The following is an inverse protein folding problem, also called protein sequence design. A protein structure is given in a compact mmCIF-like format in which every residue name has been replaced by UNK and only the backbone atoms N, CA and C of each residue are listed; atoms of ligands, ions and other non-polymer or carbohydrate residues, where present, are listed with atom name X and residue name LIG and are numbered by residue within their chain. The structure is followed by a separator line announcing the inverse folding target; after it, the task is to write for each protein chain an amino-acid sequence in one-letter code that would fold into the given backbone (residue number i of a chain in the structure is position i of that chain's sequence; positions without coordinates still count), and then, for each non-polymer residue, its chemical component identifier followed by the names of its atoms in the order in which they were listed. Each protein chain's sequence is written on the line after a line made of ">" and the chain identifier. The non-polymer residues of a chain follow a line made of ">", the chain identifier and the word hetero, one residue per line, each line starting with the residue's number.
data_IF_337804297952
#
_entry.id   IF_337804297952
#
_cell.length_a   1.000
_cell.length_b   1.000
_cell.length_c   1.000
_cell.angle_alpha   90.00
_cell.angle_beta   90.00
_cell.angle_gamma   90.00
#
_symmetry.space_group_name_H-M   'P 1'
#
loop_
_entity.id
_entity.type
_entity.pdbx_description
1 polymer ?
#
# COMPACT_ATOMS: atom_id res chain seq x y z
N UNK A 1 -23.53 4.50 2.38
CA UNK A 1 -23.61 3.98 1.35
C UNK A 1 -22.99 2.49 2.09
N UNK A 2 -23.17 1.54 0.51
CA UNK A 2 -21.93 0.13 0.87
C UNK A 2 -20.34 0.64 0.70
N UNK A 3 -19.75 0.04 1.49
CA UNK A 3 -18.36 0.08 1.49
C UNK A 3 -17.47 -1.39 1.07
N UNK A 4 -17.56 -1.58 -0.15
CA UNK A 4 -17.11 -2.82 -0.74
C UNK A 4 -15.59 -3.11 -0.16
N UNK A 5 -14.83 -2.37 0.44
CA UNK A 5 -13.75 -2.80 1.11
C UNK A 5 -13.64 -3.55 2.32
N UNK A 6 -15.19 -3.48 3.32
CA UNK A 6 -15.83 -4.09 4.08
C UNK A 6 -15.94 -5.25 4.14
N UNK A 7 -16.73 -5.32 3.28
CA UNK A 7 -17.36 -6.76 2.56
C UNK A 7 -16.15 -7.98 3.11
N UNK A 8 -16.86 -8.99 3.29
CA UNK A 8 -15.96 -10.30 3.79
C UNK A 8 -15.21 -10.97 2.81
N UNK A 9 -14.07 -11.38 2.53
CA UNK A 9 -13.09 -11.52 1.66
C UNK A 9 -13.09 -13.13 0.90
N UNK A 10 -14.02 -13.58 1.64
CA UNK A 10 -14.83 -15.14 1.82
C UNK A 10 -15.15 -14.99 -0.06
N UNK A 11 -15.09 -16.02 -0.72
CA UNK A 11 -15.45 -16.45 -2.33
C UNK A 11 -16.04 -17.25 -1.97
N UNK A 12 -17.01 -18.20 -3.31
CA UNK A 12 -17.75 -19.36 -3.25
C UNK A 12 -16.98 -19.67 -5.16
N UNK A 13 -16.44 -20.75 -5.45
CA UNK A 13 -15.74 -21.19 -6.65
C UNK A 13 -17.44 -20.49 -7.79
N UNK A 14 -18.56 -21.06 -7.80
CA UNK A 14 -19.87 -21.08 -8.52
C UNK A 14 -20.99 -20.54 -7.56
N UNK A 15 -21.00 -18.97 -7.84
CA UNK A 15 -21.76 -18.00 -6.88
C UNK A 15 -23.35 -18.14 -7.41
N UNK A 16 -23.34 -18.49 -8.61
CA UNK A 16 -24.72 -19.11 -9.53
C UNK A 16 -25.32 -20.55 -8.54
N UNK A 17 -24.75 -21.63 -8.85
CA UNK A 17 -24.53 -22.55 -8.09
C UNK A 17 -25.38 -22.59 -6.39
N UNK A 18 -24.09 -21.99 -5.53
CA UNK A 18 -24.73 -21.65 -4.27
C UNK A 18 -25.60 -21.28 -4.13
N UNK A 19 -25.99 -19.85 -4.91
CA UNK A 19 -27.68 -19.40 -4.63
C UNK A 19 -28.68 -20.06 -4.64
N UNK A 20 -28.98 -21.14 -6.28
CA UNK A 20 -29.16 -21.69 -6.30
C UNK A 20 -29.76 -23.57 -5.33
N UNK A 21 -28.96 -23.50 -4.66
CA UNK A 21 -28.83 -24.36 -3.14
C UNK A 21 -29.47 -23.62 -2.27
N UNK A 22 -29.09 -22.10 -1.92
CA UNK A 22 -29.75 -21.54 -1.00
C UNK A 22 -31.53 -20.99 -1.15
N UNK A 23 -31.54 -21.18 -2.89
CA UNK A 23 -33.36 -21.48 -2.63
C UNK A 23 -33.66 -22.63 -2.63
N UNK A 24 -32.79 -23.92 -2.69
CA UNK A 24 -33.66 -24.96 -2.28
C UNK A 24 -33.43 -25.20 -0.70
N UNK A 25 -32.91 -24.21 -0.04
CA UNK A 25 -33.08 -24.45 1.36
C UNK A 25 -31.57 -25.23 1.88
N UNK A 26 -30.73 -25.53 0.77
CA UNK A 26 -29.26 -26.35 0.95
C UNK A 26 -27.90 -25.49 1.15
N UNK A 27 -27.20 -25.80 1.78
CA UNK A 27 -26.04 -25.32 1.65
C UNK A 27 -25.97 -23.60 2.53
N UNK A 28 -27.19 -23.36 3.39
CA UNK A 28 -27.46 -22.56 4.01
C UNK A 28 -26.26 -22.46 5.69
N UNK A 29 -24.50 -21.99 5.44
CA UNK A 29 -23.79 -21.90 6.46
C UNK A 29 -23.44 -20.22 6.33
N UNK A 30 -23.31 -20.33 7.45
CA UNK A 30 -22.48 -18.81 8.08
C UNK A 30 -21.44 -18.45 7.00
N UNK A 31 -20.48 -19.60 6.53
CA UNK A 31 -19.73 -19.55 5.66
C UNK A 31 -20.26 -19.37 4.20
N UNK A 32 -21.23 -19.62 3.88
CA UNK A 32 -21.64 -19.74 2.41
C UNK A 32 -21.94 -18.46 2.00
N UNK A 33 -23.09 -17.95 3.25
CA UNK A 33 -23.69 -16.82 3.19
C UNK A 33 -22.70 -15.67 2.83
N UNK A 34 -21.55 -15.42 4.18
CA UNK A 34 -20.50 -14.60 4.26
C UNK A 34 -19.67 -14.18 2.37
N UNK A 35 -19.42 -15.64 1.67
CA UNK A 35 -18.91 -15.48 0.26
C UNK A 35 -19.79 -15.17 -0.72
N UNK A 36 -20.92 -15.19 -0.75
CA UNK A 36 -21.69 -14.97 -1.62
C UNK A 36 -22.13 -13.16 -1.54
N UNK A 37 -21.66 -12.39 -0.47
CA UNK A 37 -22.19 -10.64 -0.54
C UNK A 37 -21.39 -10.32 -1.38
N UNK A 38 -20.14 -10.47 -1.61
CA UNK A 38 -19.83 -9.54 -3.25
C UNK A 38 -20.25 -10.63 -4.30
N UNK A 39 -20.84 -11.22 -4.58
CA UNK A 39 -21.28 -11.88 -5.36
C UNK A 39 -22.99 -11.43 -5.98
N UNK A 40 -23.50 -10.43 -5.20
CA UNK A 40 -24.35 -9.79 -4.87
C UNK A 40 -24.34 -8.75 -5.73
N UNK A 41 -23.21 -8.24 -6.29
CA UNK A 41 -23.22 -6.92 -6.96
C UNK A 41 -23.09 -7.85 -8.44
N UNK A 42 -23.91 -7.97 -9.56
CA UNK A 42 -24.31 -8.67 -10.46
C UNK A 42 -24.04 -7.75 -11.64
N UNK A 43 -22.98 -7.94 -12.55
CA UNK A 43 -22.57 -7.35 -13.99
C UNK A 43 -22.99 -7.41 -15.20
N UNK A 44 -22.18 -7.46 -16.14
CA UNK A 44 -20.61 -7.40 -16.77
C UNK A 44 -20.14 -6.38 -15.66
N UNK A 45 -18.43 -7.10 -15.25
CA UNK A 45 -17.47 -6.04 -14.68
C UNK A 45 -16.56 -6.10 -14.88
N UNK A 46 -15.74 -4.91 -15.21
CA UNK A 46 -14.04 -5.43 -15.26
C UNK A 46 -13.19 -4.70 -14.29
N UNK A 47 -12.46 -5.81 -13.47
CA UNK A 47 -11.97 -5.08 -12.26
C UNK A 47 -10.34 -5.63 -12.75
N UNK A 48 -9.89 -4.27 -11.78
CA UNK A 48 -8.60 -4.05 -12.28
C UNK A 48 -7.77 -3.71 -11.41
N UNK A 49 -6.78 -4.16 -10.74
CA UNK A 49 -5.52 -3.87 -9.44
C UNK A 49 -4.72 -3.23 -9.96
N UNK A 50 -4.16 -2.61 -9.51
CA UNK A 50 -2.85 -2.23 -9.80
C UNK A 50 -1.87 -3.18 -9.40
N UNK A 51 -0.88 -3.51 -9.77
CA UNK A 51 -0.12 -4.49 -9.52
C UNK A 51 1.39 -3.89 -8.53
N UNK A 52 1.17 -3.81 -7.34
CA UNK A 52 2.29 -3.80 -6.34
C UNK A 52 2.84 -2.17 -6.24
N UNK A 53 1.47 -1.61 -5.95
CA UNK A 53 1.68 -0.26 -6.27
C UNK A 53 2.67 0.82 -5.01
N UNK A 54 2.60 -0.03 -4.38
CA UNK A 54 3.06 0.95 -3.00
C UNK A 54 4.52 0.30 -3.23
N UNK A 55 5.25 -0.86 -3.62
CA UNK A 55 6.37 -1.11 -3.99
C UNK A 55 6.74 -0.03 -5.08
N UNK A 56 6.47 0.19 -6.18
CA UNK A 56 6.28 0.89 -7.38
C UNK A 56 6.65 2.76 -6.73
N UNK A 57 5.84 3.04 -6.01
CA UNK A 57 5.30 4.56 -5.69
C UNK A 57 6.64 4.91 -4.43
N UNK A 58 7.18 3.70 -3.84
CA UNK A 58 7.55 3.84 -2.58
C UNK A 58 9.32 4.37 -3.06
N UNK A 59 9.85 3.15 -4.24
CA UNK A 59 10.71 3.41 -5.04
C UNK A 59 10.94 4.34 -6.26
N UNK A 60 9.80 4.58 -6.72
CA UNK A 60 10.19 5.94 -7.80
C UNK A 60 10.42 7.21 -6.80
N UNK A 61 9.71 7.40 -5.93
CA UNK A 61 9.77 8.68 -4.34
C UNK A 61 11.01 8.61 -4.08
N UNK A 62 11.44 7.37 -3.75
CA UNK A 62 13.18 7.52 -3.09
C UNK A 62 14.07 8.00 -3.88
N UNK A 63 13.55 7.18 -5.67
CA UNK A 63 14.77 7.29 -6.45
C UNK A 63 15.64 5.90 -6.10
N UNK A 64 14.76 4.58 -6.03
CA UNK A 64 15.67 3.49 -5.94
C UNK A 64 15.81 2.57 -7.13
N UNK A 65 16.65 3.18 -8.10
CA UNK A 65 16.32 2.99 -8.91
C UNK A 65 17.07 0.98 -9.81
N UNK A 66 17.35 0.52 -8.79
CA UNK A 66 17.26 -1.49 -9.15
C UNK A 66 15.62 -1.63 -9.10
N UNK A 67 14.59 -1.18 -7.97
CA UNK A 67 13.86 -1.52 -8.07
C UNK A 67 12.86 -1.00 -9.47
N UNK A 68 12.80 0.26 -9.50
CA UNK A 68 12.24 1.23 -10.33
C UNK A 68 12.66 0.05 -12.44
N UNK A 69 13.89 -0.27 -12.13
CA UNK A 69 14.06 -1.11 -13.11
C UNK A 69 13.80 -2.76 -13.56
N UNK A 70 13.73 -2.92 -12.20
CA UNK A 70 13.15 -4.23 -12.11
C UNK A 70 11.92 -4.53 -12.43
N UNK A 71 10.95 -3.29 -12.70
CA UNK A 71 9.21 -3.15 -12.43
C UNK A 71 9.62 -2.81 -14.33
N UNK A 72 10.30 -1.97 -14.28
CA UNK A 72 10.90 -1.42 -15.78
C UNK A 72 10.66 -2.66 -16.67
N UNK A 73 11.58 -3.64 -16.31
CA UNK A 73 11.92 -4.81 -16.86
C UNK A 73 10.89 -6.75 -17.24
N UNK A 74 10.05 -5.87 -16.28
CA UNK A 74 8.43 -6.87 -15.98
C UNK A 74 9.24 -8.06 -14.44
N UNK A 75 10.44 -7.40 -14.32
CA UNK A 75 10.85 -8.68 -13.22
C UNK A 75 10.11 -8.42 -11.95
N UNK A 76 10.11 -10.20 -11.27
CA UNK A 76 9.19 -10.13 -10.03
C UNK A 76 10.03 -9.50 -8.95
N UNK A 77 9.78 -8.49 -8.24
CA UNK A 77 10.72 -7.49 -7.52
C UNK A 77 10.15 -8.06 -6.44
N UNK A 78 10.05 -9.39 -5.79
CA UNK A 78 10.16 -10.45 -4.54
C UNK A 78 11.58 -11.01 -4.98
N UNK A 79 11.02 -11.79 -6.11
CA UNK A 79 12.49 -12.54 -6.47
C UNK A 79 13.61 -11.85 -6.56
N UNK A 80 13.68 -10.62 -6.81
CA UNK A 80 14.94 -10.33 -7.13
C UNK A 80 15.32 -9.50 -5.27
N UNK A 81 13.82 -9.09 -4.54
CA UNK A 81 14.78 -8.56 -3.64
C UNK A 81 15.32 -10.08 -2.26
N UNK A 82 14.54 -11.11 -2.33
CA UNK A 82 15.24 -12.43 -1.87
C UNK A 82 16.51 -12.44 -2.34
N UNK A 83 16.80 -12.51 -4.03
CA UNK A 83 18.15 -12.64 -4.80
C UNK A 83 19.42 -11.77 -3.67
N UNK A 84 19.10 -10.16 -3.94
CA UNK A 84 19.82 -8.76 -2.99
C UNK A 84 20.22 -9.17 -1.47
N UNK A 85 19.13 -9.83 -1.14
CA UNK A 85 19.25 -10.32 0.22
C UNK A 85 20.24 -11.82 0.54
N UNK A 86 20.35 -12.65 -0.56
CA UNK A 86 20.42 -13.80 0.12
C UNK A 86 22.14 -14.13 0.36
N UNK A 87 22.71 -14.88 0.63
CA UNK A 87 24.27 -15.00 1.17
C UNK A 87 24.78 -16.22 0.98
N UNK A 88 25.95 -16.21 0.78
CA UNK A 88 26.54 -17.99 0.13
C UNK A 88 26.08 -18.64 1.62
N UNK A 89 25.41 -19.81 1.28
CA UNK A 89 24.94 -20.52 2.34
C UNK A 89 23.70 -20.22 2.95
N UNK A 90 23.27 -18.84 2.37
CA UNK A 90 21.75 -18.38 2.58
C UNK A 90 20.81 -17.93 1.60
N UNK A 91 20.26 -19.09 0.56
CA UNK A 91 19.33 -18.62 -0.48
C UNK A 91 18.12 -18.40 0.11
N UNK A 92 17.80 -16.96 -0.25
CA UNK A 92 16.39 -16.82 0.49
C UNK A 92 15.20 -17.05 -1.01
N UNK A 93 13.78 -17.49 -0.84
CA UNK A 93 12.97 -17.38 -1.58
C UNK A 93 11.60 -16.27 -1.78
N UNK A 94 11.12 -16.39 -3.16
CA UNK A 94 10.37 -15.40 -3.57
C UNK A 94 9.17 -15.48 -2.51
N UNK A 95 8.80 -16.05 -1.57
CA UNK A 95 8.06 -15.67 -0.17
C UNK A 95 8.79 -14.78 0.85
N UNK A 96 9.86 -15.04 0.85
CA UNK A 96 10.95 -14.61 1.61
C UNK A 96 10.86 -12.75 1.36
N UNK A 97 11.11 -12.96 0.23
CA UNK A 97 11.58 -11.50 -0.40
C UNK A 97 10.12 -11.02 -0.35
N UNK A 98 8.89 -11.39 -0.65
CA UNK A 98 8.02 -11.19 -0.56
C UNK A 98 7.31 -10.15 0.93
N UNK A 99 7.81 -11.26 1.96
CA UNK A 99 7.54 -10.61 3.80
C UNK A 99 8.07 -9.49 3.85
N UNK A 100 10.07 -9.73 3.10
CA UNK A 100 10.40 -8.68 3.20
C UNK A 100 10.47 -7.41 2.73
N UNK A 101 9.75 -7.14 1.67
CA UNK A 101 9.37 -6.05 0.85
C UNK A 101 7.98 -5.33 1.73
N UNK A 102 7.22 -6.06 2.13
CA UNK A 102 6.22 -5.65 2.68
C UNK A 102 6.20 -5.17 3.87
N UNK A 103 7.34 -5.94 4.46
CA UNK A 103 7.56 -5.63 6.39
C UNK A 103 8.68 -4.57 6.10
N UNK A 104 9.30 -4.29 5.59
CA UNK A 104 10.77 -3.86 5.71
C UNK A 104 10.62 -2.00 4.82
N UNK A 105 9.17 -1.38 4.23
CA UNK A 105 9.47 -0.50 2.91
C UNK A 105 9.34 0.59 3.96
N UNK A 106 8.78 0.43 5.58
CA UNK A 106 8.55 1.87 5.99
C UNK A 106 8.83 1.55 7.66
N UNK A 107 10.67 1.19 6.93
CA UNK A 107 11.48 1.33 8.77
C UNK A 107 11.01 0.36 9.58
N UNK A 108 10.29 -1.05 8.75
CA UNK A 108 10.15 -1.97 9.70
C UNK A 108 11.46 -2.59 10.02
N UNK A 109 10.93 -3.49 11.46
CA UNK A 109 12.43 -3.81 11.83
C UNK A 109 11.82 -5.57 12.26
N UNK A 110 12.40 -6.65 12.86
CA UNK A 110 11.96 -7.39 13.71
C UNK A 110 10.88 -8.26 13.60
N UNK A 111 10.06 -7.32 14.69
CA UNK A 111 8.47 -7.30 14.86
C UNK A 111 7.49 -7.47 13.48
N UNK A 112 7.70 -6.22 12.73
CA UNK A 112 7.11 -5.99 11.27
C UNK A 112 7.29 -7.71 10.44
N UNK A 113 8.70 -8.03 10.13
CA UNK A 113 8.98 -9.24 9.64
C UNK A 113 8.30 -10.43 10.54
N UNK A 114 7.96 -10.53 11.57
CA UNK A 114 6.96 -11.88 12.27
C UNK A 114 5.35 -11.56 12.03
N UNK A 115 5.02 -10.48 12.29
CA UNK A 115 3.60 -9.63 11.97
C UNK A 115 3.07 -10.63 10.06
N UNK A 116 4.18 -10.24 9.50
CA UNK A 116 4.13 -10.79 8.02
C UNK A 116 4.28 -12.15 7.93
N UNK A 117 4.46 -13.54 9.47
CA UNK A 117 4.63 -14.12 9.30
C UNK A 117 6.54 -15.08 8.81
N UNK A 118 7.08 -14.41 9.16
CA UNK A 118 8.69 -14.46 9.02
C UNK A 118 8.64 -15.10 10.42
N UNK A 119 9.24 -16.75 10.20
CA UNK A 119 10.14 -17.62 11.01
C UNK A 119 11.57 -17.37 10.89
N UNK A 120 11.81 -17.99 12.51
CA UNK A 120 13.19 -17.62 12.64
C UNK A 120 13.81 -16.83 14.12
N UNK A 121 15.19 -17.08 14.74
CA UNK A 121 15.64 -16.22 15.99
C UNK A 121 15.99 -14.43 15.55
N UNK A 122 15.70 -14.07 16.72
CA UNK A 122 15.76 -12.48 16.55
C UNK A 122 16.75 -12.23 15.44
N UNK A 123 17.78 -12.79 16.10
CA UNK A 123 19.24 -12.48 15.21
C UNK A 123 19.27 -13.00 13.79
N UNK A 124 18.53 -13.78 13.41
CA UNK A 124 18.66 -13.86 11.58
C UNK A 124 17.49 -13.06 11.00
N UNK A 125 16.47 -12.60 11.90
CA UNK A 125 15.74 -11.54 11.37
C UNK A 125 16.08 -10.36 11.26
N UNK A 126 16.99 -10.28 11.89
CA UNK A 126 17.83 -8.58 12.08
C UNK A 126 18.89 -8.71 11.05
N UNK A 127 19.48 -9.76 10.66
CA UNK A 127 20.40 -9.93 9.45
C UNK A 127 19.60 -9.24 8.71
N UNK A 128 18.51 -10.26 8.14
CA UNK A 128 17.16 -9.75 7.70
C UNK A 128 16.93 -8.28 7.05
N UNK A 129 16.65 -7.67 7.75
CA UNK A 129 16.58 -6.52 7.89
C UNK A 129 17.83 -5.48 7.74
N UNK A 130 19.06 -5.85 8.18
CA UNK A 130 20.06 -5.17 7.44
C UNK A 130 20.32 -4.95 6.28
N UNK A 131 20.29 -6.28 5.50
CA UNK A 131 20.38 -6.87 3.91
C UNK A 131 19.64 -6.40 3.31
N UNK A 132 18.39 -6.21 3.53
CA UNK A 132 16.94 -5.24 3.18
C UNK A 132 17.86 -3.88 2.81
N UNK A 133 17.68 -3.21 4.20
CA UNK A 133 18.67 -1.47 4.49
C UNK A 133 19.28 -1.49 3.23
N UNK A 134 20.72 -2.45 3.38
CA UNK A 134 21.43 -2.62 2.26
C UNK A 134 21.01 -2.42 0.54
N UNK A 135 20.71 -3.31 0.40
CA UNK A 135 19.94 -2.97 -0.63
C UNK A 135 19.38 -2.33 -1.36
N UNK A 136 18.53 -1.08 0.10
CA UNK A 136 17.66 0.17 -0.52
C UNK A 136 17.85 1.22 -0.14
N UNK A 137 19.59 1.43 -0.31
CA UNK A 137 19.32 2.99 0.65
C UNK A 137 19.15 4.44 0.12
N UNK A 138 18.41 4.37 -0.85
CA UNK A 138 17.78 5.39 -1.24
C UNK A 138 16.20 5.52 -0.58
N UNK A 139 15.68 4.19 0.03
CA UNK A 139 14.67 4.35 0.74
C UNK A 139 14.89 4.50 1.72
N UNK A 140 15.93 3.87 2.58
CA UNK A 140 16.68 4.45 3.94
C UNK A 140 16.91 5.60 3.85
N UNK A 141 17.63 5.94 3.17
CA UNK A 141 17.61 7.92 3.05
C UNK A 141 16.16 8.24 3.28
N UNK A 142 15.03 8.19 2.33
CA UNK A 142 14.25 8.81 2.48
C UNK A 142 13.11 8.73 3.77
N UNK A 143 13.57 8.09 4.10
CA UNK A 143 12.73 8.17 5.87
C UNK A 143 13.63 8.71 7.10
N UNK A 144 14.79 9.35 6.69
CA UNK A 144 15.55 9.83 7.43
C UNK A 144 15.51 11.50 6.65
N UNK A 145 15.50 11.45 5.54
CA UNK A 145 15.27 13.09 5.09
C UNK A 145 13.44 13.43 5.76
N UNK A 146 12.77 12.50 5.41
CA UNK A 146 11.07 12.89 6.43
C UNK A 146 11.12 13.02 7.45
N UNK A 147 11.97 12.58 8.47
CA UNK A 147 12.39 12.20 10.29
C UNK A 147 13.21 13.92 10.06
N UNK A 148 13.83 14.29 9.61
CA UNK A 148 14.78 15.33 9.84
C UNK A 148 13.53 16.74 9.27
N UNK A 149 13.35 16.34 8.09
CA UNK A 149 12.28 17.15 7.73
C UNK A 149 10.69 17.98 8.60
N UNK A 150 10.93 16.99 9.54
CA UNK A 150 9.75 17.69 10.52
C UNK A 150 9.90 18.44 11.50
N UNK A 151 11.39 18.83 11.41
CA UNK A 151 11.98 20.22 12.00
C UNK A 151 12.17 21.11 11.46
N UNK A 152 12.86 21.51 10.38
CA UNK A 152 12.97 22.19 9.60
C UNK A 152 12.40 22.28 8.03
N UNK A 153 11.34 21.35 7.89
CA UNK A 153 11.18 21.19 6.16
C UNK A 153 12.32 20.93 5.09
N UNK A 154 12.02 20.90 3.92
CA UNK A 154 12.96 20.88 2.90
C UNK A 154 12.28 19.82 2.09
N UNK A 155 13.36 19.64 1.05
CA UNK A 155 13.01 18.70 0.01
C UNK A 155 13.31 16.66 0.49
N UNK A 156 13.04 15.93 -0.18
CA UNK A 156 12.60 14.61 0.58
C UNK A 156 12.74 13.62 -0.86
N UNK A 157 13.26 12.50 -0.39
CA UNK A 157 14.05 11.25 -1.27
C UNK A 157 14.70 11.83 -2.79
N UNK A 158 14.23 11.34 -3.85
CA UNK A 158 14.38 12.15 -4.93
C UNK A 158 14.22 13.76 -5.58
N UNK A 159 13.92 14.42 -4.19
CA UNK A 159 13.23 15.99 -4.61
C UNK A 159 11.79 16.04 -5.36
N UNK A 160 11.21 14.59 -5.73
CA UNK A 160 9.39 14.77 -5.89
C UNK A 160 8.67 15.39 -4.31
N UNK A 161 8.83 15.11 -3.57
CA UNK A 161 8.44 15.07 -2.54
C UNK A 161 8.70 16.53 -1.47
N UNK A 162 8.29 17.22 -1.27
CA UNK A 162 8.66 18.63 -0.45
C UNK A 162 8.22 18.82 0.73
N UNK A 163 8.42 19.02 2.18
CA UNK A 163 7.77 19.48 3.80
C UNK A 163 8.15 20.48 3.77
N UNK A 164 7.10 21.23 4.24
CA UNK A 164 7.03 22.82 4.72
C UNK A 164 6.15 22.92 5.75
N UNK A 165 6.54 23.58 6.72
CA UNK A 165 6.61 23.75 7.99
C UNK A 165 6.36 25.18 8.37
N UNK A 166 5.02 25.58 9.51
CA UNK A 166 4.92 26.68 9.77
C UNK A 166 4.26 26.38 11.24
N UNK A 167 5.24 27.04 12.51
CA UNK A 167 5.12 26.86 13.72
C UNK A 167 4.95 25.30 14.11
N UNK A 168 3.79 24.95 14.24
CA UNK A 168 2.96 23.44 14.87
C UNK A 168 2.14 22.85 13.01
N UNK A 169 2.23 23.43 12.61
CA UNK A 169 1.71 22.92 11.52
C UNK A 169 2.71 22.60 10.48
N UNK A 170 2.34 21.42 9.71
CA UNK A 170 3.35 20.58 8.59
C UNK A 170 2.26 20.37 7.89
N UNK A 171 3.00 20.20 6.24
CA UNK A 171 2.74 20.06 5.14
C UNK A 171 3.29 19.31 4.63
N UNK A 172 2.98 17.86 3.88
CA UNK A 172 4.24 17.11 2.97
C UNK A 172 3.45 17.50 1.92
N UNK A 173 3.60 18.33 0.64
CA UNK A 173 3.19 18.72 -0.63
C UNK A 173 4.15 17.20 -1.99
N UNK A 174 3.26 16.25 -2.21
CA UNK A 174 3.10 15.58 -2.86
C UNK A 174 3.56 16.28 -4.67
N UNK A 175 3.97 14.87 -5.34
CA UNK A 175 4.19 15.62 -7.15
C UNK A 175 2.83 16.19 -7.80
N UNK A 176 1.45 15.54 -7.25
CA UNK A 176 0.15 15.39 -7.73
C UNK A 176 -0.07 17.35 -7.73
N UNK A 177 0.74 17.82 -6.83
CA UNK A 177 0.14 19.41 -6.61
C UNK A 177 -0.86 19.17 -4.83
N UNK A 178 -1.36 18.02 -4.36
CA UNK A 178 -1.57 18.01 -3.42
C UNK A 178 -1.05 17.68 -2.25
N UNK A 179 -1.35 18.45 -0.76
CA UNK A 179 -0.47 17.94 0.27
C UNK A 179 -1.39 16.83 1.51
N UNK A 180 -0.40 16.44 1.99
CA UNK A 180 -0.76 15.85 3.28
C UNK A 180 -0.47 17.00 4.52
N UNK A 181 -1.59 17.35 5.16
CA UNK A 181 -1.80 18.16 6.49
C UNK A 181 -1.31 17.41 7.59
N UNK A 182 -0.84 17.51 8.81
CA UNK A 182 -0.32 17.26 9.96
C UNK A 182 -0.35 18.61 11.17
N UNK A 183 -1.28 18.21 11.74
CA UNK A 183 -1.51 19.57 13.36
C UNK A 183 -0.68 19.10 14.26
N UNK A 184 -0.43 19.99 15.38
CA UNK A 184 0.22 20.27 16.28
C UNK A 184 1.37 19.38 16.86
N UNK A 185 2.09 19.27 15.27
CA UNK A 185 3.58 18.82 15.40
C UNK A 185 4.18 19.59 16.31
N UNK A 186 4.79 18.39 17.34
CA UNK A 186 5.98 18.68 17.87
C UNK A 186 6.71 17.67 18.95
N UNK A 187 8.02 17.82 19.57
CA UNK A 187 8.49 17.40 19.98
C UNK A 187 8.22 16.82 21.80
N UNK A 188 7.62 15.67 21.98
CA UNK A 188 6.58 15.67 22.73
C UNK A 188 7.13 14.19 23.78
N UNK A 189 6.79 14.12 25.23
CA UNK A 189 6.57 12.41 25.88
C UNK A 189 5.24 12.32 24.92
N UNK A 190 5.19 11.04 24.84
CA UNK A 190 3.92 9.98 24.55
C UNK A 190 3.71 8.74 24.66
N UNK A 191 2.65 8.52 24.69
CA UNK A 191 2.32 6.11 25.24
C UNK A 191 2.54 6.09 23.76
N UNK A 192 3.17 4.88 23.96
CA UNK A 192 2.83 3.86 23.54
C UNK A 192 2.11 2.93 23.95
N UNK A 193 1.32 1.80 23.46
CA UNK A 193 1.02 0.11 23.88
C UNK A 193 1.63 -0.85 23.40
N UNK A 194 1.89 -1.74 23.88
CA UNK A 194 2.72 -2.78 23.50
C UNK A 194 2.34 -4.10 23.18
N UNK A 195 2.34 -4.18 21.73
CA UNK A 195 0.99 -5.09 21.36
C UNK A 195 1.12 -6.31 22.01
N UNK A 196 2.41 -7.06 22.55
CA UNK A 196 2.07 -8.08 23.12
C UNK A 196 1.84 -8.03 24.80
N UNK A 197 2.37 -7.18 25.63
CA UNK A 197 1.90 -7.04 26.92
C UNK A 197 1.00 -5.95 27.24
N UNK A 198 0.50 -5.61 26.32
CA UNK A 198 -0.55 -4.60 26.07
C UNK A 198 -0.24 -3.23 27.61
N UNK A 199 1.17 -3.39 27.91
CA UNK A 199 1.88 -2.45 28.66
C UNK A 199 1.89 -0.99 27.94
N UNK A 200 1.50 0.28 28.70
CA UNK A 200 2.06 1.54 28.05
C UNK A 200 3.16 1.93 28.88
N UNK A 201 4.21 1.72 27.30
CA UNK A 201 5.36 1.89 27.35
C UNK A 201 6.19 3.72 26.89
N UNK A 202 6.33 4.64 27.51
CA UNK A 202 6.84 5.89 27.74
C UNK A 202 7.63 6.26 26.52
N UNK A 203 7.69 6.58 25.51
CA UNK A 203 8.69 7.48 24.63
C UNK A 203 8.78 9.31 24.55
N UNK A 204 9.34 9.45 23.76
CA UNK A 204 9.72 10.85 23.42
C UNK A 204 10.47 11.02 21.81
N UNK A 205 9.51 11.86 21.60
CA UNK A 205 9.97 12.15 19.83
C UNK A 205 8.73 13.07 18.98
N UNK A 206 8.90 12.92 17.90
CA UNK A 206 7.71 14.01 16.98
C UNK A 206 6.24 13.06 17.19
N UNK A 207 5.14 14.00 17.56
CA UNK A 207 3.92 13.88 17.45
C UNK A 207 3.17 14.61 16.87
N UNK A 208 2.02 14.28 16.40
CA UNK A 208 0.89 15.22 15.55
C UNK A 208 -0.54 15.13 16.16
N UNK A 209 -1.44 15.83 16.20
CA UNK A 209 -2.74 15.42 16.61
C UNK A 209 -3.44 14.73 15.20
N UNK A 210 -4.37 13.67 15.83
CA UNK A 210 -4.58 12.59 14.74
C UNK A 210 -6.36 12.96 14.54
N UNK A 211 -6.83 13.33 13.64
CA UNK A 211 -7.87 13.68 13.16
C UNK A 211 -8.65 12.47 13.61
N UNK A 212 -8.41 11.32 13.36
CA UNK A 212 -9.21 10.25 13.43
C UNK A 212 -9.53 9.57 14.63
N UNK A 213 -8.54 10.22 15.32
CA UNK A 213 -8.98 9.70 17.00
C UNK A 213 -8.99 10.86 17.82
N UNK A 214 -10.16 11.84 17.07
CA UNK A 214 -10.33 12.80 17.67
C UNK A 214 -9.35 13.93 18.41
N UNK A 215 -8.14 14.34 17.61
CA UNK A 215 -7.09 15.09 18.00
C UNK A 215 -6.31 14.60 18.53
N UNK A 216 -6.20 13.46 19.37
CA UNK A 216 -4.90 12.54 20.05
C UNK A 216 -4.10 12.71 19.49
N UNK A 217 -2.80 13.02 20.29
CA UNK A 217 -1.41 13.59 20.22
C UNK A 217 -0.93 11.75 19.36
N UNK A 218 -0.33 11.39 18.63
CA UNK A 218 0.20 10.02 18.22
C UNK A 218 1.76 10.41 17.88
N UNK A 219 2.51 9.39 17.82
CA UNK A 219 3.83 9.60 17.57
C UNK A 219 3.86 9.19 16.09
N UNK A 220 5.44 10.19 15.25
CA UNK A 220 5.47 10.05 14.23
C UNK A 220 6.98 9.63 13.97
N UNK A 221 7.59 8.89 12.58
CA UNK A 221 8.82 9.00 12.54
C UNK A 221 8.65 8.68 11.15
N UNK A 222 10.35 8.98 10.52
CA UNK A 222 10.25 8.87 8.68
C UNK A 222 9.38 7.79 8.11
N UNK A 223 9.87 6.58 8.30
CA UNK A 223 8.91 5.28 7.94
C UNK A 223 7.45 5.59 7.93
N UNK A 224 6.91 6.05 8.85
CA UNK A 224 5.24 6.38 8.91
C UNK A 224 4.94 7.30 8.27
N UNK A 225 5.93 8.55 8.05
CA UNK A 225 5.86 9.74 6.61
C UNK A 225 5.74 8.94 5.51
N UNK A 226 6.76 8.21 4.99
CA UNK A 226 7.05 7.44 3.91
C UNK A 226 5.59 6.91 3.72
N UNK A 227 5.27 6.12 4.41
CA UNK A 227 3.78 5.06 4.34
C UNK A 227 2.85 6.00 4.39
N UNK A 228 2.63 7.47 4.46
CA UNK A 228 1.47 8.06 4.49
C UNK A 228 1.64 8.62 3.10
N UNK A 229 2.87 8.82 2.78
CA UNK A 229 3.53 9.71 1.31
C UNK A 229 2.80 8.43 0.42
N UNK A 230 3.43 7.33 0.26
CA UNK A 230 3.61 6.77 -0.77
C UNK A 230 1.69 6.00 -0.56
N UNK A 231 1.09 6.34 0.13
CA UNK A 231 -0.42 5.76 0.22
C UNK A 231 -1.17 7.10 -0.29
N UNK A 232 -0.85 8.03 -0.26
CA UNK A 232 -1.24 9.22 -0.76
C UNK A 232 -1.04 9.52 -2.43
N UNK A 233 -0.02 9.16 -3.07
CA UNK A 233 0.51 9.22 -4.10
C UNK A 233 -0.28 8.03 -4.78
N UNK A 234 -0.31 7.06 -4.22
CA UNK A 234 -1.27 5.46 -5.15
C UNK A 234 -2.60 6.22 -5.17
N UNK A 235 -3.04 6.84 -4.13
CA UNK A 235 -4.48 7.46 -4.17
C UNK A 235 -4.78 8.78 -5.25
N UNK A 236 -3.95 9.33 -5.13
CA UNK A 236 -3.79 9.84 -6.12
C UNK A 236 -3.76 9.57 -7.93
N UNK A 237 -2.87 8.47 -7.85
CA UNK A 237 -2.75 7.74 -9.46
C UNK A 237 -4.18 7.06 -9.81
N UNK A 238 -4.77 6.68 -8.95
CA UNK A 238 -6.07 5.88 -8.68
C UNK A 238 -7.35 6.86 -8.85
N UNK A 239 -7.26 8.34 -7.71
CA UNK A 239 -7.97 8.81 -8.26
C UNK A 239 -8.25 9.65 -9.82
N UNK A 240 -6.47 10.29 -10.26
CA UNK A 240 -6.85 10.68 -11.59
C UNK A 240 -7.24 9.54 -12.49
N UNK A 241 -7.24 8.23 -12.67
CA UNK A 241 -7.31 7.09 -13.17
C UNK A 241 -8.77 6.81 -13.14
N UNK A 242 -9.68 7.17 -12.23
CA UNK A 242 -11.48 7.40 -11.69
C UNK A 242 -11.72 8.45 -13.20
N UNK A 243 -11.13 9.64 -12.88
CA UNK A 243 -11.37 10.56 -13.80
C UNK A 243 -11.28 10.41 -15.47
N UNK A 244 -10.20 9.52 -15.67
CA UNK A 244 -10.24 9.09 -17.13
C UNK A 244 -11.19 8.01 -17.35
N UNK A 245 -11.27 7.18 -16.80
CA UNK A 245 -12.24 5.97 -16.81
C UNK A 245 -13.86 7.02 -17.35
N UNK A 246 -14.40 7.46 -16.50
CA UNK A 246 -14.76 8.64 -16.78
C UNK A 246 -15.20 9.24 -18.13
N UNK A 247 -14.07 9.91 -18.00
CA UNK A 247 -13.99 11.13 -19.50
C UNK A 247 -13.53 10.27 -21.04
N UNK A 248 -13.69 8.90 -20.73
CA UNK A 248 -13.50 7.62 -22.29
C UNK A 248 -14.67 7.26 -21.80
N UNK A 249 -15.98 7.50 -21.24
CA UNK A 249 -17.57 6.80 -20.67
C UNK A 249 -17.64 5.31 -20.07
N UNK A 250 -16.53 4.88 -19.47
CA UNK A 250 -16.48 3.93 -18.92
C UNK A 250 -16.68 4.29 -17.40
N UNK A 251 -18.60 3.52 -17.50
CA UNK A 251 -18.65 3.75 -15.75
C UNK A 251 -18.18 3.11 -14.60
N UNK A 252 -17.53 4.00 -13.75
CA UNK A 252 -17.20 2.94 -12.81
C UNK A 252 -18.43 3.05 -11.37
N UNK A 253 -18.28 1.98 -11.25
CA UNK A 253 -19.47 1.39 -10.47
C UNK A 253 -18.72 1.55 -8.71
N UNK A 254 -17.17 1.39 -8.69
CA UNK A 254 -16.27 1.38 -7.12
C UNK A 254 -15.08 1.47 -7.41
N UNK A 255 -14.85 1.58 -6.60
CA UNK A 255 -13.17 1.34 -6.25
C UNK A 255 -12.88 0.82 -4.20
N UNK A 256 -11.80 -0.04 -4.69
CA UNK A 256 -11.48 -1.18 -3.22
C UNK A 256 -9.79 -0.86 -2.96
N UNK A 257 -9.56 -0.32 -2.45
CA UNK A 257 -7.84 0.11 -1.99
C UNK A 257 -7.41 0.90 -3.39
N UNK A 258 -6.62 0.07 -4.27
CA UNK A 258 -6.27 0.28 -5.60
C UNK A 258 -6.42 -0.67 -6.58
N UNK A 259 -8.04 -1.40 -6.67
CA UNK A 259 -8.82 -1.59 -7.22
C UNK A 259 -9.74 -0.73 -8.24
N UNK A 260 -9.99 -0.92 -9.37
CA UNK A 260 -11.28 -0.56 -9.65
C UNK A 260 -12.09 -1.24 -10.16
N UNK A 261 -13.42 -0.94 -10.03
CA UNK A 261 -14.94 -1.94 -10.73
C UNK A 261 -15.36 -1.12 -12.02
N UNK A 262 -15.48 -1.66 -13.25
CA UNK A 262 -15.67 -0.91 -14.03
C UNK A 262 -17.11 -1.52 -14.91
N UNK A 263 -18.25 -0.60 -14.88
CA UNK A 263 -19.55 -1.80 -15.82
C UNK A 263 -19.30 -1.59 -17.35
N UNK A 264 -17.98 -2.77 -17.70
CA UNK A 264 -17.79 -3.23 -18.94
C UNK A 264 -16.70 -4.89 -19.13
N UNK A 265 -16.82 -4.91 -20.34
CA UNK A 265 -16.37 -6.17 -20.39
C UNK A 265 -14.97 -6.19 -21.25
N UNK A 266 -14.67 -4.84 -21.24
CA UNK A 266 -13.09 -4.37 -22.33
C UNK A 266 -12.13 -4.10 -21.00
N UNK A 267 -11.54 -5.06 -20.64
CA UNK A 267 -10.30 -5.39 -19.98
C UNK A 267 -9.44 -4.78 -20.57
N UNK A 268 -8.96 -4.65 -21.32
CA UNK A 268 -7.59 -3.91 -22.50
C UNK A 268 -7.94 -2.54 -22.42
N UNK A 269 -8.82 -1.82 -22.61
CA UNK A 269 -8.82 -0.81 -22.18
C UNK A 269 -8.96 -0.04 -20.80
N UNK A 270 -9.65 -0.59 -20.07
CA UNK A 270 -9.41 -0.08 -18.68
C UNK A 270 -8.67 -0.15 -17.82
N UNK A 271 -7.54 -1.38 -18.43
CA UNK A 271 -6.21 -1.74 -17.68
C UNK A 271 -5.47 -0.62 -18.19
N UNK A 272 -5.39 -0.03 -19.66
CA UNK A 272 -4.23 0.89 -20.30
C UNK A 272 -5.00 1.93 -19.96
N UNK A 273 -6.06 2.28 -19.75
CA UNK A 273 -6.55 3.58 -18.66
C UNK A 273 -6.02 4.11 -16.86
N UNK A 274 -6.42 3.11 -16.88
CA UNK A 274 -5.62 2.99 -15.33
C UNK A 274 -3.79 2.52 -15.26
N UNK A 275 -3.81 2.34 -16.03
CA UNK A 275 -1.89 2.24 -16.01
C UNK A 275 -1.01 3.34 -16.57
N UNK A 276 -2.02 4.05 -17.20
CA UNK A 276 -1.66 5.68 -18.06
C UNK A 276 -0.53 6.47 -17.17
N UNK A 277 0.42 6.74 -17.07
CA UNK A 277 1.56 7.78 -16.07
C UNK A 277 0.68 8.65 -16.26
N UNK A 278 0.80 9.74 -15.67
CA UNK A 278 0.43 10.95 -15.27
C UNK A 278 1.46 12.18 -15.81
N UNK A 279 1.38 12.83 -15.88
CA UNK A 279 2.40 13.68 -16.49
C UNK A 279 3.42 14.60 -14.98
N UNK A 280 2.51 14.31 -14.03
CA UNK A 280 3.35 14.43 -12.85
C UNK A 280 4.31 13.24 -11.88
N UNK A 281 3.77 12.17 -12.27
CA UNK A 281 4.18 10.89 -12.54
C UNK A 281 5.34 10.16 -13.11
N UNK A 282 5.87 11.66 -14.00
CA UNK A 282 7.03 10.59 -15.03
C UNK A 282 8.44 9.79 -14.73
N UNK A 283 8.37 8.46 -15.35
CA UNK A 283 9.80 7.62 -14.68
C UNK A 283 8.63 6.86 -13.58
N UNK A 284 7.46 6.91 -13.43
CA UNK A 284 6.73 5.61 -12.54
C UNK A 284 6.33 4.64 -12.96
N UNK A 285 7.07 3.00 -12.72
CA UNK A 285 6.56 2.03 -13.79
C UNK A 285 4.91 1.43 -13.40
N UNK A 286 4.27 2.63 -13.73
CA UNK A 286 2.60 1.63 -13.34
C UNK A 286 2.29 0.57 -14.65
N UNK A 287 1.67 -0.75 -13.73
CA UNK A 287 1.22 -1.39 -13.92
C UNK A 287 0.12 -2.41 -13.50
N UNK A 288 -0.72 -3.11 -14.24
CA UNK A 288 -1.92 -3.19 -13.71
C UNK A 288 -2.71 -4.73 -14.44
N UNK A 289 -3.19 -5.28 -13.38
CA UNK A 289 -4.08 -7.57 -13.40
C UNK A 289 -5.11 -6.81 -13.23
N UNK A 290 -6.01 -7.83 -14.44
CA UNK A 290 -7.50 -7.32 -13.73
C UNK A 290 -8.45 -9.09 -14.66
N UNK A 291 -9.73 -9.00 -14.29
CA UNK A 291 -10.36 -9.65 -14.91
C UNK A 291 -12.25 -9.04 -15.23
N UNK A 292 -12.68 -10.58 -15.85
CA UNK A 292 -13.84 -9.72 -16.72
C UNK A 292 -14.97 -10.72 -15.81
N UNK A 293 -15.82 -10.39 -15.21
CA UNK A 293 -16.53 -10.98 -14.27
C UNK A 293 -18.21 -10.56 -14.12
N UNK A 294 -19.06 -11.57 -14.03
CA UNK A 294 -20.53 -11.69 -14.13
C UNK A 294 -20.98 -11.24 -12.88
N UNK A 295 -20.16 -11.67 -11.56
CA UNK A 295 -20.59 -10.83 -10.11
C UNK A 295 -19.11 -10.57 -9.65
N UNK A 296 -19.13 -9.15 -8.74
CA UNK A 296 -18.17 -8.90 -7.96
C UNK A 296 -17.34 -10.31 -7.38
N UNK A 297 -16.49 -10.15 -7.24
CA UNK A 297 -15.01 -10.70 -6.52
C UNK A 297 -14.05 -10.20 -6.28
N UNK A 298 -13.20 -10.79 -5.48
CA UNK A 298 -11.72 -9.98 -5.62
C UNK A 298 -10.89 -10.96 -6.09
N UNK A 299 -10.08 -9.98 -6.87
CA UNK A 299 -9.22 -10.67 -7.28
C UNK A 299 -8.16 -11.60 -6.42
#
# INVERSE_FOLDING_TARGET
>A
GVQPQNLPRATVDDPEAAILDLKMGLGATPHTLKALVRSMFVGPYTVVDYSAIEARVLAWAAGEQWVIEAFEKGRDIYVETAERMSTPGNKLNRSQGKVAVLALGYNGSVGSLRAMGAQGEDDELLRLVTFWRRANPRIVKMWDDLGDAVDGGGPVGAGLVHVSRKGTDMKIHLPSGRAIGYHGVGWKRYTVEDPKTKKRIPKQGWVYADPKRGGHMIGTYGGRLAENVTQAIARDLLAEALVRLEDAGYRTVGHVHDEVIVETTDLEAVTRIITEVPAWAQGLPLDGEGFVTERYRKG
#
